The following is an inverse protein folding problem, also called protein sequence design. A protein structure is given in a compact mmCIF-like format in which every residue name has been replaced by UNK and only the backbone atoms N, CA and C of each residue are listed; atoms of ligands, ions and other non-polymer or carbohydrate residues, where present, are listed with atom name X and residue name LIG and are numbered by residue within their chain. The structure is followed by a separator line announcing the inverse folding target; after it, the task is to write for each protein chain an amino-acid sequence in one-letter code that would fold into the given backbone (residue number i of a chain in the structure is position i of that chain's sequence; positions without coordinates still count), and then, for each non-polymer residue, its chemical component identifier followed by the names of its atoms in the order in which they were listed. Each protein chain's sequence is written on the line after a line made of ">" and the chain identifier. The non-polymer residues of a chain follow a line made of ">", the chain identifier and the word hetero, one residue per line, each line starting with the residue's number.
data_IF_873276279512
#
_entry.id   IF_873276279512
#
_cell.length_a   1.000
_cell.length_b   1.000
_cell.length_c   1.000
_cell.angle_alpha   90.00
_cell.angle_beta   90.00
_cell.angle_gamma   90.00
#
_symmetry.space_group_name_H-M   'P 1'
#
loop_
_entity.id
_entity.type
_entity.pdbx_description
1 polymer ?
#
# COMPACT_ATOMS: atom_id res chain seq x y z
N UNK A 1 -19.67 -0.77 12.40
CA UNK A 1 -20.18 -0.75 10.68
C UNK A 1 -19.98 -2.25 9.56
N UNK A 2 -20.68 -2.34 9.46
CA UNK A 2 -20.25 -3.86 8.56
C UNK A 2 -19.26 -3.37 7.34
N UNK A 3 -18.36 -3.83 7.23
CA UNK A 3 -17.11 -3.28 5.94
C UNK A 3 -17.98 -3.95 4.61
N UNK A 4 -18.13 -3.30 3.62
CA UNK A 4 -18.74 -3.18 2.57
C UNK A 4 -18.39 -2.29 1.02
N UNK A 5 -18.16 -3.43 0.17
CA UNK A 5 -17.64 -2.20 -1.02
C UNK A 5 -18.75 -1.41 -1.57
N UNK A 6 -19.93 -1.31 -0.90
CA UNK A 6 -21.13 -0.17 -1.06
C UNK A 6 -20.27 1.21 -0.43
N UNK A 7 -20.19 0.73 0.58
CA UNK A 7 -19.43 2.14 1.76
C UNK A 7 -18.35 2.22 1.67
N UNK A 8 -17.42 1.84 0.83
CA UNK A 8 -15.90 2.15 0.64
C UNK A 8 -16.03 3.40 -0.95
N UNK A 9 -15.30 4.26 -0.16
CA UNK A 9 -14.77 5.02 -1.50
C UNK A 9 -13.20 4.82 -2.07
N UNK A 10 -13.41 4.35 -3.59
CA UNK A 10 -12.00 4.03 -4.58
C UNK A 10 -11.69 5.03 -5.04
N UNK A 11 -10.43 5.41 -5.62
CA UNK A 11 -10.04 6.00 -6.66
C UNK A 11 -10.60 5.57 -7.77
N UNK A 12 -10.50 6.57 -8.46
CA UNK A 12 -11.31 5.82 -10.06
C UNK A 12 -10.85 5.35 -10.94
N UNK A 13 -8.72 5.87 -11.01
CA UNK A 13 -7.89 6.04 -12.23
C UNK A 13 -6.70 6.31 -11.61
N UNK A 14 -5.89 5.76 -12.89
CA UNK A 14 -4.55 6.40 -12.22
C UNK A 14 -4.18 7.94 -11.96
N UNK A 15 -4.69 8.49 -13.09
CA UNK A 15 -5.28 9.88 -12.78
C UNK A 15 -5.60 10.69 -11.87
N UNK A 16 -6.29 10.35 -10.71
CA UNK A 16 -6.86 10.79 -9.45
C UNK A 16 -5.53 11.20 -8.39
N UNK A 17 -4.52 9.95 -8.91
CA UNK A 17 -3.24 10.16 -8.23
C UNK A 17 -2.86 11.62 -8.04
N UNK A 18 -2.97 12.37 -9.10
CA UNK A 18 -2.18 13.40 -9.45
C UNK A 18 -3.52 14.47 -8.61
N UNK A 19 -4.69 14.43 -8.13
CA UNK A 19 -5.38 14.92 -7.63
C UNK A 19 -5.44 15.03 -6.03
N UNK A 20 -4.68 13.92 -5.42
CA UNK A 20 -4.70 13.99 -4.11
C UNK A 20 -4.07 15.14 -3.17
N UNK A 21 -4.95 15.83 -2.39
CA UNK A 21 -4.38 16.98 -1.23
C UNK A 21 -2.85 16.59 -0.99
N UNK A 22 -2.29 17.69 -0.52
CA UNK A 22 -1.26 18.17 0.03
C UNK A 22 -1.41 17.90 1.88
N UNK A 23 -0.35 17.41 1.97
CA UNK A 23 -0.39 17.42 3.52
C UNK A 23 -0.45 16.05 3.73
N UNK A 24 -0.50 15.70 5.68
CA UNK A 24 -0.57 14.59 5.63
C UNK A 24 -1.71 13.29 5.94
N UNK A 25 -1.40 12.56 4.52
CA UNK A 25 -2.60 11.91 4.09
C UNK A 25 -2.13 10.50 3.95
N UNK A 26 -3.20 9.44 4.62
CA UNK A 26 -3.42 7.99 4.48
C UNK A 26 -3.68 7.42 3.41
N UNK A 27 -2.72 6.61 2.91
CA UNK A 27 -3.19 5.69 1.34
C UNK A 27 -3.04 4.41 1.37
N UNK A 28 -4.37 4.13 1.85
CA UNK A 28 -4.29 2.22 1.51
C UNK A 28 -4.79 1.68 0.57
N UNK A 29 -4.24 -0.11 0.46
CA UNK A 29 -5.03 -0.54 -0.71
C UNK A 29 -5.53 -1.66 -0.59
N UNK A 30 -6.73 -1.64 -1.46
CA UNK A 30 -7.90 -2.93 -1.36
C UNK A 30 -7.70 -4.25 -2.46
N UNK A 31 -7.75 -5.19 -1.44
CA UNK A 31 -7.58 -6.08 -3.07
C UNK A 31 -8.27 -7.35 -2.10
N UNK A 32 -8.76 -8.63 -3.26
CA UNK A 32 -9.73 -9.69 -2.72
C UNK A 32 -9.41 -10.55 -1.17
N UNK A 33 -7.94 -10.65 -1.30
CA UNK A 33 -7.51 -11.33 0.37
C UNK A 33 -7.68 -10.03 1.50
N UNK A 34 -7.20 -8.53 1.30
CA UNK A 34 -8.04 -7.47 2.38
C UNK A 34 -9.11 -7.21 2.35
N UNK A 35 -9.87 -7.37 1.49
CA UNK A 35 -11.53 -7.31 1.49
C UNK A 35 -11.94 -8.63 2.74
N UNK A 36 -11.33 -10.09 2.31
CA UNK A 36 -11.54 -11.14 3.19
C UNK A 36 -11.24 -11.12 4.83
N UNK A 37 -10.02 -10.23 4.71
CA UNK A 37 -9.59 -10.02 6.10
C UNK A 37 -10.47 -8.99 7.26
N UNK A 38 -10.98 -8.11 5.81
CA UNK A 38 -11.51 -6.80 6.80
C UNK A 38 -13.12 -7.40 6.77
N UNK A 39 -14.03 -8.31 6.48
CA UNK A 39 -14.94 -9.13 6.74
C UNK A 39 -14.91 -10.01 8.13
N UNK A 40 -13.39 -9.94 8.62
CA UNK A 40 -13.18 -10.59 9.86
C UNK A 40 -12.52 -10.49 11.05
N UNK A 41 -11.45 -9.20 10.74
CA UNK A 41 -10.95 -8.10 11.64
C UNK A 41 -11.53 -7.05 11.32
N UNK A 42 -12.59 -6.73 12.65
CA UNK A 42 -13.15 -5.33 12.84
C UNK A 42 -11.99 -4.37 12.78
N UNK A 43 -10.71 -4.23 13.08
CA UNK A 43 -9.76 -3.33 13.47
C UNK A 43 -9.08 -2.74 12.06
N UNK A 44 -8.90 -4.21 11.51
CA UNK A 44 -8.51 -3.93 10.18
C UNK A 44 -9.69 -2.97 8.84
N UNK A 45 -10.52 -3.55 8.98
CA UNK A 45 -11.61 -2.74 8.54
C UNK A 45 -11.49 -1.58 8.82
N UNK A 46 -11.53 -0.97 10.15
CA UNK A 46 -11.82 0.81 10.53
C UNK A 46 -10.44 1.07 9.96
N UNK A 47 -9.24 0.17 9.63
CA UNK A 47 -8.07 0.98 9.52
C UNK A 47 -8.03 0.72 7.70
N UNK A 48 -8.57 0.41 6.93
CA UNK A 48 -8.79 0.51 5.93
C UNK A 48 -9.48 1.73 5.14
N UNK A 49 -10.86 2.15 6.16
CA UNK A 49 -11.92 3.19 5.63
C UNK A 49 -11.73 4.49 6.43
N UNK A 50 -10.26 4.57 7.34
CA UNK A 50 -9.90 6.02 8.17
C UNK A 50 -8.94 6.24 7.30
N UNK A 51 -8.54 5.49 6.46
CA UNK A 51 -7.62 6.08 5.42
C UNK A 51 -7.79 7.34 4.51
N UNK A 52 -7.96 8.09 4.63
CA UNK A 52 -7.81 9.15 3.51
C UNK A 52 -7.91 8.93 2.00
N UNK A 53 -7.13 7.73 1.54
CA UNK A 53 -7.58 7.86 -0.25
C UNK A 53 -7.41 5.46 0.82
N UNK A 54 -8.66 4.89 -0.57
CA UNK A 54 -7.97 3.64 -0.70
C UNK A 54 -7.96 3.17 -2.30
N UNK A 55 -7.00 2.90 -2.51
CA UNK A 55 -6.58 2.21 -4.02
C UNK A 55 -7.51 1.45 -4.22
N UNK A 56 -7.77 0.46 -5.45
CA UNK A 56 -7.94 -0.82 -5.59
C UNK A 56 -7.37 -1.63 -6.15
N UNK A 57 -6.25 -2.31 -5.43
CA UNK A 57 -5.25 -2.85 -5.96
C UNK A 57 -5.60 -4.33 -6.20
N UNK A 58 -6.46 -4.52 -6.96
CA UNK A 58 -6.79 -5.75 -7.77
C UNK A 58 -7.88 -5.57 -8.87
N UNK A 59 -7.72 -6.47 -10.01
CA UNK A 59 -9.29 -6.60 -10.88
C UNK A 59 -10.13 -7.51 -10.36
N UNK A 60 -10.06 -7.69 -9.60
CA UNK A 60 -11.54 -8.53 -8.86
C UNK A 60 -11.90 -7.12 -8.00
N UNK A 61 -11.66 -6.50 -7.96
CA UNK A 61 -12.22 -5.42 -6.53
C UNK A 61 -13.23 -4.57 -7.55
N UNK A 62 -12.41 -4.19 -8.56
CA UNK A 62 -12.61 -3.31 -10.03
C UNK A 62 -14.11 -3.99 -10.52
N UNK A 63 -13.92 -5.01 -10.64
CA UNK A 63 -15.08 -5.89 -11.84
C UNK A 63 -16.21 -6.36 -10.50
N UNK A 64 -16.16 -6.06 -9.38
CA UNK A 64 -17.12 -6.92 -8.41
C UNK A 64 -17.34 -5.29 -7.58
N UNK A 65 -16.93 -4.38 -7.95
CA UNK A 65 -17.68 -2.91 -7.72
C UNK A 65 -18.95 -2.82 -8.77
N UNK A 66 -18.08 -3.22 -9.62
CA UNK A 66 -19.12 -2.94 -11.20
C UNK A 66 -20.32 -3.60 -11.11
N UNK A 67 -20.23 -5.36 -10.84
CA UNK A 67 -21.17 -6.25 -10.90
C UNK A 67 -22.12 -5.64 -9.82
N UNK A 68 -21.68 -5.65 -8.23
CA UNK A 68 -23.11 -5.00 -7.32
C UNK A 68 -23.06 -3.59 -7.68
N UNK A 69 -22.95 -3.02 -8.06
CA UNK A 69 -23.43 -1.41 -8.99
C UNK A 69 -22.95 -0.83 -7.43
N UNK A 70 -22.26 -0.79 -7.47
CA UNK A 70 -20.96 -0.14 -5.82
C UNK A 70 -21.33 1.24 -6.39
N UNK A 71 -21.22 2.28 -5.11
CA UNK A 71 -21.15 3.82 -5.41
C UNK A 71 -19.90 3.87 -5.62
N UNK A 72 -18.75 3.59 -5.53
CA UNK A 72 -17.63 3.74 -6.41
C UNK A 72 -17.50 2.61 -6.92
N UNK A 73 -17.17 2.88 -8.49
CA UNK A 73 -16.82 2.07 -9.36
C UNK A 73 -15.49 2.48 -10.24
N UNK A 74 -14.38 2.09 -10.16
CA UNK A 74 -13.62 1.78 -10.20
C UNK A 74 -12.57 1.92 -12.06
N UNK A 75 -12.81 2.40 -12.54
CA UNK A 75 -12.44 2.50 -14.18
C UNK A 75 -11.50 1.35 -14.45
N UNK A 76 -10.21 1.52 -13.61
CA UNK A 76 -9.20 0.75 -13.89
C UNK A 76 -8.54 0.22 -12.40
N UNK A 77 -7.82 -0.84 -12.27
CA UNK A 77 -6.88 -1.17 -11.32
C UNK A 77 -5.56 -0.05 -11.19
N UNK A 78 -5.33 0.16 -9.36
CA UNK A 78 -4.74 1.08 -9.12
C UNK A 78 -3.31 0.33 -8.27
N UNK A 79 -2.23 -0.66 -9.03
CA UNK A 79 -1.57 -0.99 -8.36
C UNK A 79 -0.98 -0.35 -6.62
N UNK A 80 -0.24 -1.04 -5.31
CA UNK A 80 0.45 -0.57 -4.74
C UNK A 80 1.59 0.07 -5.45
N UNK A 81 2.39 -1.09 -6.39
CA UNK A 81 3.42 0.05 -7.62
C UNK A 81 3.09 0.95 -8.14
N UNK A 82 1.70 1.58 -8.92
CA UNK A 82 1.75 2.38 -9.85
C UNK A 82 1.38 3.68 -8.60
N UNK A 83 1.06 3.64 -7.69
CA UNK A 83 1.14 4.58 -6.23
C UNK A 83 2.66 5.12 -6.12
N UNK A 84 3.32 4.01 -5.67
CA UNK A 84 4.84 3.80 -5.19
C UNK A 84 6.00 4.55 -6.74
N UNK A 85 5.20 4.51 -7.81
CA UNK A 85 5.74 4.43 -8.97
C UNK A 85 5.37 6.27 -9.14
N UNK A 86 4.55 6.45 -9.31
CA UNK A 86 3.92 7.84 -8.88
C UNK A 86 4.46 8.90 -8.24
N UNK A 87 4.45 8.87 -6.95
CA UNK A 87 4.89 9.30 -5.98
C UNK A 87 6.56 9.59 -6.04
N UNK A 88 7.20 8.57 -5.89
CA UNK A 88 8.91 8.80 -6.68
C UNK A 88 9.07 9.54 -7.48
N UNK A 89 8.21 9.51 -8.32
CA UNK A 89 8.47 10.17 -9.89
C UNK A 89 8.36 12.01 -9.23
N UNK A 90 7.12 12.14 -8.79
CA UNK A 90 6.73 13.37 -8.72
C UNK A 90 7.73 14.09 -7.62
N UNK A 91 8.15 13.66 -6.66
CA UNK A 91 9.16 14.18 -5.79
C UNK A 91 10.41 14.18 -6.50
N UNK A 92 10.60 13.41 -7.10
CA UNK A 92 12.37 13.29 -8.06
C UNK A 92 11.98 14.57 -8.35
N UNK A 93 11.37 14.46 -9.43
CA UNK A 93 11.02 15.61 -10.73
C UNK A 93 11.31 16.74 -10.61
N UNK A 94 10.30 17.09 -9.43
CA UNK A 94 9.93 18.58 -8.22
C UNK A 94 10.97 18.65 -7.70
N UNK A 95 12.00 18.04 -7.17
CA UNK A 95 13.31 18.20 -6.84
C UNK A 95 14.64 18.56 -7.66
N UNK A 96 14.02 17.45 -8.96
CA UNK A 96 14.92 17.92 -9.76
C UNK A 96 15.08 19.33 -10.80
N UNK A 97 13.70 20.11 -10.85
CA UNK A 97 13.02 21.52 -11.36
C UNK A 97 13.19 22.25 -10.07
N UNK A 98 13.62 22.17 -8.84
CA UNK A 98 14.05 22.99 -8.14
C UNK A 98 15.23 23.60 -7.92
N UNK A 99 14.91 25.12 -7.44
CA UNK A 99 16.18 26.13 -7.53
C UNK A 99 17.46 25.26 -7.03
N UNK A 100 18.43 25.22 -7.21
CA UNK A 100 19.80 24.93 -6.94
C UNK A 100 20.37 26.07 -5.36
N UNK A 101 19.26 26.54 -4.50
CA UNK A 101 19.38 26.51 -3.69
C UNK A 101 18.84 26.31 -2.88
N UNK A 102 18.15 25.03 -2.71
CA UNK A 102 17.66 24.29 -1.67
C UNK A 102 18.44 23.37 -1.06
N UNK A 103 19.35 23.56 -0.17
CA UNK A 103 20.48 22.48 0.38
C UNK A 103 20.36 21.04 0.66
N UNK A 104 18.83 20.79 0.59
CA UNK A 104 18.24 19.48 1.21
C UNK A 104 17.67 18.81 0.22
N UNK A 105 18.20 17.75 -0.08
CA UNK A 105 17.08 16.78 -0.65
C UNK A 105 15.70 16.58 -0.39
N UNK A 106 14.43 16.04 -1.07
CA UNK A 106 13.11 15.62 -0.28
C UNK A 106 13.51 14.21 0.35
N UNK A 107 13.11 14.26 1.84
CA UNK A 107 13.32 13.29 2.66
C UNK A 107 12.00 11.51 2.11
N UNK A 108 12.27 10.19 1.58
CA UNK A 108 11.44 9.85 1.64
C UNK A 108 12.33 8.27 2.88
N UNK A 109 11.11 8.22 3.61
CA UNK A 109 10.96 6.96 4.43
C UNK A 109 10.67 5.80 4.42
N UNK A 110 11.14 5.08 4.30
CA UNK A 110 10.77 3.32 4.46
C UNK A 110 10.57 3.01 5.59
N UNK A 111 9.87 2.63 6.30
CA UNK A 111 9.53 1.76 7.56
C UNK A 111 9.04 0.57 7.41
N UNK A 112 9.86 -0.82 7.96
CA UNK A 112 9.34 -2.04 7.88
C UNK A 112 10.30 -2.84 7.02
N UNK A 113 9.95 -4.19 6.81
CA UNK A 113 10.85 -5.08 6.16
C UNK A 113 12.53 -5.26 6.78
N UNK A 114 12.99 -6.11 5.98
CA UNK A 114 14.42 -6.32 6.81
C UNK A 114 15.27 -5.54 6.31
N UNK A 115 16.37 -5.16 7.19
CA UNK A 115 17.59 -4.21 7.07
C UNK A 115 18.49 -4.72 5.69
N UNK A 116 18.70 -6.29 5.22
CA UNK A 116 18.91 -6.66 3.87
C UNK A 116 18.12 -6.17 2.48
N UNK A 117 16.81 -5.53 2.78
CA UNK A 117 15.49 -5.02 1.60
C UNK A 117 16.05 -3.69 1.65
N UNK A 118 15.75 -3.15 3.20
CA UNK A 118 16.53 -1.51 3.15
C UNK A 118 17.29 -1.33 2.40
N UNK A 119 18.16 -1.74 2.52
CA UNK A 119 20.01 -1.42 1.97
C UNK A 119 19.96 -1.71 0.54
N UNK A 120 19.17 -2.24 0.08
CA UNK A 120 18.86 -2.69 -1.19
C UNK A 120 18.26 -1.49 -2.01
N UNK A 121 17.22 -1.50 -1.05
CA UNK A 121 16.00 -0.18 -1.81
C UNK A 121 16.95 1.26 -1.51
N UNK A 122 18.12 1.53 -0.43
CA UNK A 122 18.56 2.70 -1.28
C UNK A 122 19.90 2.63 -1.96
N UNK A 123 20.24 1.27 -2.12
CA UNK A 123 21.11 1.13 -3.50
C UNK A 123 20.76 1.96 -4.26
N UNK A 124 19.66 1.38 -5.01
CA UNK A 124 18.20 1.11 -6.51
C UNK A 124 17.91 2.53 -6.13
N UNK A 125 17.55 3.25 -4.96
CA UNK A 125 17.19 4.46 -4.92
C UNK A 125 18.07 5.81 -5.18
N UNK A 126 19.08 5.17 -5.11
CA UNK A 126 20.26 6.51 -5.62
C UNK A 126 20.83 6.29 -7.09
N UNK A 127 20.17 5.45 -7.65
CA UNK A 127 20.57 5.38 -9.25
C UNK A 127 19.12 5.73 -9.93
N UNK A 128 17.70 5.19 -9.38
CA UNK A 128 16.24 5.49 -10.39
C UNK A 128 16.00 6.74 -9.75
N UNK A 129 16.52 7.13 -8.37
CA UNK A 129 15.85 8.58 -8.05
C UNK A 129 16.99 9.65 -7.51
N UNK A 130 18.03 9.33 -8.30
CA UNK A 130 19.10 10.55 -7.43
C UNK A 130 18.61 12.25 -6.94
N UNK A 131 17.71 12.57 -7.07
CA UNK A 131 17.05 13.61 -5.97
C UNK A 131 16.26 13.52 -5.09
N UNK A 132 16.46 12.08 -4.39
CA UNK A 132 15.54 12.11 -3.41
C UNK A 132 16.65 11.58 -1.82
N UNK A 133 16.67 11.88 -1.08
CA UNK A 133 17.18 11.61 0.30
C UNK A 133 16.33 10.15 0.85
N UNK A 134 16.85 9.01 0.69
CA UNK A 134 15.87 8.06 1.54
C UNK A 134 16.48 7.28 2.65
N UNK A 135 16.05 7.64 3.81
CA UNK A 135 15.63 7.39 5.00
C UNK A 135 14.86 5.59 5.29
N UNK A 136 15.19 4.75 6.20
CA UNK A 136 14.55 3.56 6.32
C UNK A 136 14.91 3.76 7.91
N UNK A 137 14.10 2.72 8.11
CA UNK A 137 13.52 2.21 9.88
C UNK A 137 13.74 0.57 9.59
N UNK A 138 13.93 -0.64 10.19
CA UNK A 138 13.70 -1.90 10.21
C UNK A 138 12.61 -2.15 11.57
N UNK A 139 11.78 -2.03 11.91
CA UNK A 139 11.56 -2.72 13.56
C UNK A 139 12.27 -4.39 13.62
N UNK A 140 11.98 -4.67 14.59
CA UNK A 140 12.34 -5.79 14.84
C UNK A 140 11.11 -7.31 14.33
N UNK A 141 11.60 -7.77 14.30
CA UNK A 141 10.56 -9.39 13.29
C UNK A 141 9.52 -9.95 14.76
N UNK A 142 8.42 -9.06 14.90
CA UNK A 142 7.57 -9.79 15.62
C UNK A 142 6.24 -9.83 15.26
N UNK A 143 5.37 -10.96 15.57
CA UNK A 143 3.66 -11.02 15.59
C UNK A 143 3.35 -9.77 15.67
N UNK A 144 3.22 -9.36 16.94
CA UNK A 144 3.08 -8.22 17.65
C UNK A 144 3.99 -7.51 18.23
N UNK A 145 4.02 -6.07 18.00
CA UNK A 145 5.19 -4.82 18.55
C UNK A 145 4.80 -4.68 20.37
N UNK A 146 5.84 -4.77 21.00
CA UNK A 146 5.53 -4.31 22.27
C UNK A 146 5.41 -2.74 22.30
N UNK A 147 5.04 -1.97 23.43
CA UNK A 147 5.12 -0.75 23.48
C UNK A 147 6.47 0.28 22.50
N UNK A 148 7.49 -0.55 23.63
CA UNK A 148 8.69 0.15 23.34
C UNK A 148 9.06 0.16 21.84
N UNK A 149 8.60 -1.14 21.09
CA UNK A 149 8.85 -1.25 19.46
C UNK A 149 7.99 0.05 18.74
N UNK A 150 6.69 0.00 19.24
CA UNK A 150 5.57 1.09 18.87
C UNK A 150 6.29 2.65 18.67
N UNK A 151 6.91 2.69 20.44
CA UNK A 151 7.23 4.08 20.59
C UNK A 151 8.45 4.34 19.81
N UNK A 152 9.63 3.27 19.75
CA UNK A 152 10.90 3.81 18.81
C UNK A 152 10.19 4.02 16.86
N UNK A 153 9.41 3.03 16.63
CA UNK A 153 9.06 3.29 15.24
C UNK A 153 8.48 4.62 15.11
N UNK A 154 7.29 5.04 15.83
CA UNK A 154 6.93 6.40 15.94
C UNK A 154 7.86 7.25 16.02
N UNK A 155 9.30 7.72 17.13
CA UNK A 155 9.90 8.66 17.33
C UNK A 155 10.82 8.37 16.05
N UNK A 156 11.06 7.67 15.16
CA UNK A 156 12.46 7.43 14.10
C UNK A 156 11.19 8.23 13.14
N UNK A 157 10.16 7.91 13.15
CA UNK A 157 9.31 9.01 12.20
C UNK A 157 9.25 10.52 11.93
N UNK A 158 8.88 11.01 13.48
CA UNK A 158 8.80 12.19 14.18
C UNK A 158 10.36 12.74 14.09
N UNK A 159 11.21 11.89 14.14
CA UNK A 159 12.74 12.94 13.92
C UNK A 159 13.16 12.81 12.68
N UNK A 160 12.94 12.07 11.48
CA UNK A 160 13.01 11.96 10.26
C UNK A 160 12.62 13.11 9.47
N UNK A 161 11.60 13.65 10.20
CA UNK A 161 10.20 14.34 9.39
C UNK A 161 9.94 14.21 7.93
N UNK A 162 9.87 13.06 7.25
CA UNK A 162 10.10 13.00 5.83
C UNK A 162 8.71 13.30 4.88
N UNK A 163 9.00 13.85 3.88
CA UNK A 163 8.46 14.14 2.73
C UNK A 163 7.52 12.80 2.39
N UNK A 164 7.75 12.06 2.09
CA UNK A 164 7.10 10.75 2.06
C UNK A 164 7.45 9.51 3.25
N UNK A 165 6.29 8.64 2.93
CA UNK A 165 6.59 7.85 4.23
C UNK A 165 5.81 6.81 3.60
N UNK A 166 6.58 5.43 3.32
CA UNK A 166 6.35 4.15 2.93
C UNK A 166 6.35 3.24 4.03
N UNK A 167 5.09 2.73 4.35
CA UNK A 167 4.79 1.77 5.38
C UNK A 167 4.69 0.42 4.79
N UNK A 168 5.97 -0.51 5.29
CA UNK A 168 6.40 -2.30 4.11
C UNK A 168 6.02 -3.28 5.35
N UNK A 169 5.28 -3.62 6.28
CA UNK A 169 5.07 -4.80 6.85
C UNK A 169 3.84 -5.36 6.05
N UNK A 170 3.51 -6.77 6.50
CA UNK A 170 2.70 -7.48 6.04
C UNK A 170 1.23 -6.93 6.46
N UNK A 171 0.11 -6.81 5.69
CA UNK A 171 -0.86 -6.83 6.08
C UNK A 171 -1.60 -7.78 6.55
N UNK A 172 -2.20 -7.82 7.64
CA UNK A 172 -3.27 -6.41 8.22
C UNK A 172 -1.88 -5.58 8.93
N UNK A 173 -0.99 -5.78 8.93
CA UNK A 173 0.02 -5.29 10.30
C UNK A 173 -0.11 -3.84 10.09
N UNK A 174 0.72 -3.32 8.59
CA UNK A 174 0.98 -2.25 8.42
C UNK A 174 -0.28 -0.92 8.24
N UNK A 175 -1.29 -1.42 8.20
CA UNK A 175 -2.42 -0.82 8.58
C UNK A 175 -3.39 -0.62 10.02
N UNK A 176 -3.25 -1.82 10.44
CA UNK A 176 -3.38 -1.85 11.75
C UNK A 176 -2.20 -0.68 12.81
N UNK A 177 -1.36 -0.88 12.17
CA UNK A 177 0.00 -0.21 13.31
C UNK A 177 -0.15 1.63 13.05
N UNK A 178 -0.82 1.62 11.24
CA UNK A 178 -0.59 3.28 10.70
C UNK A 178 -2.00 3.86 11.63
N UNK A 179 -3.08 3.11 11.30
CA UNK A 179 -4.26 3.94 12.23
C UNK A 179 -4.23 3.96 13.83
N UNK A 180 -3.51 2.94 14.68
CA UNK A 180 -3.08 3.13 15.71
C UNK A 180 -2.42 4.72 16.55
N UNK A 181 -1.18 4.61 15.59
CA UNK A 181 -0.30 5.18 15.75
C UNK A 181 -0.61 6.49 15.08
N UNK A 182 -1.70 6.65 14.46
CA UNK A 182 -2.22 7.89 13.29
C UNK A 182 -1.75 9.07 13.75
N UNK A 183 -2.32 9.83 15.32
CA UNK A 183 -2.58 10.93 15.13
C UNK A 183 -0.71 11.17 16.03
N UNK A 184 -0.38 10.27 16.90
CA UNK A 184 1.20 10.13 17.37
C UNK A 184 2.16 10.47 16.38
N UNK A 185 1.69 10.51 14.99
CA UNK A 185 2.87 10.56 13.57
C UNK A 185 2.69 12.63 13.69
N UNK A 186 3.65 13.10 13.62
CA UNK A 186 4.07 14.43 13.45
C UNK A 186 4.60 14.58 12.38
N UNK A 187 3.83 14.24 11.34
CA UNK A 187 4.19 14.63 9.95
C UNK A 187 2.85 15.31 8.61
N UNK A 188 4.05 15.72 7.88
CA UNK A 188 2.69 16.89 6.60
C UNK A 188 3.13 16.12 5.36
N UNK A 189 2.74 15.02 5.46
CA UNK A 189 3.20 14.14 3.97
C UNK A 189 1.77 12.75 3.54
N UNK A 190 2.04 12.65 2.59
CA UNK A 190 1.50 10.98 2.20
C UNK A 190 2.24 9.89 2.88
N UNK A 191 1.86 8.93 3.49
CA UNK A 191 1.87 7.84 4.07
C UNK A 191 1.38 6.69 3.00
N UNK A 192 1.82 6.01 2.63
CA UNK A 192 1.03 4.69 2.06
C UNK A 192 1.62 2.90 2.53
N UNK A 193 0.96 2.36 2.42
CA UNK A 193 1.25 1.23 3.03
C UNK A 193 1.09 -0.29 2.29
N UNK A 194 2.16 -0.21 1.62
CA UNK A 194 2.80 -0.38 0.43
C UNK A 194 3.57 -1.72 0.48
N UNK A 195 3.28 -3.14 1.45
CA UNK A 195 4.69 -4.14 2.05
C UNK A 195 5.05 -4.40 0.92
N UNK A 196 4.33 -5.39 -0.58
CA UNK A 196 4.79 -6.26 -1.57
C UNK A 196 6.05 -5.19 -2.11
N UNK A 197 5.55 -4.05 -2.29
CA UNK A 197 6.30 -2.84 -3.24
C UNK A 197 7.91 -2.80 -2.55
N UNK A 198 7.77 -3.00 -1.49
CA UNK A 198 9.54 -3.16 -0.51
C UNK A 198 10.37 -4.53 -1.64
N UNK A 199 10.12 -5.36 -1.44
CA UNK A 199 10.52 -6.44 -2.17
C UNK A 199 10.90 -6.26 -3.45
N UNK A 200 9.73 -5.90 -4.90
CA UNK A 200 9.63 -5.64 -5.96
C UNK A 200 10.86 -4.29 -6.05
N UNK A 201 10.95 -3.27 -5.29
CA UNK A 201 11.81 -2.06 -5.89
C UNK A 201 13.39 -2.54 -5.48
N UNK A 202 12.96 -3.70 -4.08
CA UNK A 202 14.56 -4.02 -3.84
C UNK A 202 15.57 -5.19 -4.89
N UNK A 203 14.18 -5.57 -5.25
CA UNK A 203 14.65 -6.64 -6.41
C UNK A 203 14.82 -8.11 -5.64
N UNK A 204 14.19 -8.41 -4.86
CA UNK A 204 14.23 -9.27 -4.12
C UNK A 204 12.85 -10.48 -4.37
N UNK A 205 11.58 -9.86 -4.90
CA UNK A 205 10.78 -10.36 -5.49
C UNK A 205 10.50 -9.67 -6.78
N UNK A 206 10.55 -10.93 -7.93
CA UNK A 206 10.68 -10.32 -9.47
C UNK A 206 8.88 -10.14 -9.91
N UNK A 207 8.72 -8.66 -9.83
CA UNK A 207 7.13 -8.38 -10.48
C UNK A 207 7.01 -9.37 -11.87
N UNK A 208 5.58 -9.81 -12.14
CA UNK A 208 5.19 -10.43 -13.29
C UNK A 208 5.35 -9.36 -14.66
N UNK A 209 5.44 -10.09 -15.29
CA UNK A 209 5.96 -9.56 -16.52
C UNK A 209 4.97 -8.82 -17.16
N UNK A 210 5.14 -7.82 -17.88
CA UNK A 210 3.93 -6.48 -18.62
C UNK A 210 2.68 -7.25 -18.77
N UNK A 211 3.15 -8.48 -19.84
CA UNK A 211 1.63 -9.01 -20.53
C UNK A 211 1.09 -9.20 -19.30
N UNK A 212 1.32 -10.43 -18.46
CA UNK A 212 0.99 -10.43 -17.33
C UNK A 212 -0.15 -9.74 -16.44
N UNK A 213 0.62 -8.84 -16.00
CA UNK A 213 0.03 -7.20 -15.69
C UNK A 213 -1.14 -6.71 -16.46
N UNK A 214 -0.76 -6.76 -17.63
CA UNK A 214 -1.72 -5.91 -18.31
C UNK A 214 -3.38 -6.96 -18.74
N UNK A 215 -2.77 -7.84 -18.72
CA UNK A 215 -4.39 -9.32 -18.78
C UNK A 215 -5.18 -9.24 -17.00
N UNK A 216 -4.50 -8.79 -16.11
CA UNK A 216 -4.82 -9.03 -14.97
C UNK A 216 -4.65 -10.38 -14.45
N UNK A 217 -3.67 -11.00 -14.86
CA UNK A 217 -3.40 -12.23 -14.57
C UNK A 217 -1.67 -12.35 -13.45
N UNK A 218 -0.98 -11.18 -12.96
CA UNK A 218 -0.10 -11.15 -12.18
C UNK A 218 -0.39 -12.26 -10.63
N UNK A 219 -1.25 -12.59 -10.55
CA UNK A 219 -1.67 -13.64 -9.26
C UNK A 219 -1.40 -14.46 -9.78
N UNK A 220 -2.23 -15.61 -11.12
CA UNK A 220 -1.52 -16.23 -11.16
C UNK A 220 -0.29 -16.62 -11.82
N UNK A 221 0.55 -16.14 -12.71
CA UNK A 221 2.00 -15.80 -12.35
C UNK A 221 3.09 -15.99 -11.16
N UNK A 222 2.34 -15.01 -9.66
CA UNK A 222 2.61 -15.22 -8.61
C UNK A 222 2.68 -16.84 -8.06
N UNK A 223 1.33 -17.26 -8.40
CA UNK A 223 1.23 -18.82 -8.00
C UNK A 223 1.49 -19.62 -8.55
N UNK A 224 2.22 -19.58 -9.88
CA UNK A 224 3.33 -20.53 -10.47
C UNK A 224 4.56 -20.48 -10.17
N UNK A 225 4.84 -19.20 -9.44
CA UNK A 225 6.55 -19.20 -9.02
C UNK A 225 6.46 -19.43 -7.17
N UNK A 226 5.61 -19.67 -6.71
CA UNK A 226 5.24 -19.62 -5.60
C UNK A 226 4.50 -20.16 -5.06
N UNK A 227 4.00 -21.26 -5.29
CA UNK A 227 2.65 -22.09 -5.43
C UNK A 227 2.51 -22.47 -3.91
N UNK A 228 3.58 -23.21 -2.91
CA UNK A 228 3.54 -23.25 -1.65
C UNK A 228 2.54 -22.22 -0.90
N UNK A 229 3.14 -21.18 -1.47
CA UNK A 229 2.79 -19.83 -0.14
C UNK A 229 1.36 -19.24 -0.78
N UNK A 230 0.96 -19.25 -2.03
CA UNK A 230 0.21 -18.83 -2.68
C UNK A 230 -1.44 -19.01 -3.06
N UNK A 231 -1.30 -20.50 -3.06
CA UNK A 231 -2.55 -21.14 -3.02
C UNK A 231 -3.59 -21.04 -2.25
N UNK A 232 -3.38 -21.28 -1.35
CA UNK A 232 -4.39 -20.48 0.12
C UNK A 232 -4.96 -19.42 -0.39
N UNK A 233 -4.05 -18.00 -0.56
CA UNK A 233 -4.29 -17.24 -0.86
C UNK A 233 -5.33 -16.52 -2.35
N UNK A 234 -4.61 -17.08 -3.40
CA UNK A 234 -5.48 -17.18 -4.18
C UNK A 234 -6.56 -18.07 -4.73
N UNK A 235 -6.27 -19.67 -4.45
CA UNK A 235 -7.04 -20.35 -5.03
C UNK A 235 -8.55 -20.27 -3.98
N UNK A 236 -8.06 -20.50 -2.46
CA UNK A 236 -9.31 -20.44 -1.96
C UNK A 236 -9.34 -18.89 -1.21
N UNK A 237 -8.71 -18.16 -1.43
CA UNK A 237 -8.64 -16.57 -1.03
C UNK A 237 -9.94 -16.47 -2.07
N UNK A 238 -9.87 -16.29 -3.51
CA UNK A 238 -10.72 -16.03 -4.66
C UNK A 238 -11.72 -16.33 -4.56
N UNK A 239 -12.16 -17.66 -4.23
CA UNK A 239 -13.39 -18.50 -4.36
C UNK A 239 -14.04 -17.98 -2.67
N UNK A 240 -13.53 -17.47 -1.92
CA UNK A 240 -14.17 -17.00 -1.03
C UNK A 240 -14.27 -15.59 -0.76
N UNK A 241 -13.55 -14.93 -1.91
CA UNK A 241 -14.10 -13.51 -2.20
C UNK A 241 -15.14 -13.49 -3.19
N UNK A 242 -15.48 -14.27 -4.09
CA UNK A 242 -16.61 -14.47 -4.71
C UNK A 242 -17.87 -14.99 -4.01
N UNK A 243 -17.75 -15.68 -3.16
CA UNK A 243 -18.79 -16.22 -2.12
C UNK A 243 -19.05 -15.28 -1.45
N UNK A 244 -18.21 -14.24 -0.83
CA UNK A 244 -18.38 -12.42 -0.39
C UNK A 244 -19.02 -12.33 -0.28
N UNK A 245 -18.75 -11.27 -1.63
CA UNK A 245 -19.33 -10.84 -2.55
C UNK A 245 -20.60 -11.25 -2.80
N UNK A 246 -21.17 -12.31 -3.30
CA UNK A 246 -22.25 -13.20 -3.45
C UNK A 246 -23.27 -12.92 -2.00
N UNK A 247 -22.65 -13.52 -0.87
CA UNK A 247 -23.60 -12.99 0.49
C UNK A 247 -23.92 -12.18 0.70
N UNK A 248 -22.47 -10.99 1.37
CA UNK A 248 -22.67 -10.35 1.78
C UNK A 248 -22.99 -8.98 0.87
N UNK A 249 -23.01 -8.54 -0.28
CA UNK A 249 -22.84 -7.61 -1.18
C UNK A 249 -24.63 -7.74 -1.83
N UNK A 250 -24.87 -8.95 -2.50
CA UNK A 250 -25.56 -9.03 -3.19
C UNK A 250 -27.11 -9.30 -2.20
N UNK A 251 -26.96 -10.79 -1.42
CA UNK A 251 -27.70 -11.54 -1.20
C UNK A 251 -28.21 -10.97 0.69
N UNK A 252 -27.23 -10.07 0.86
CA UNK A 252 -27.74 -9.72 2.44
C UNK A 252 -28.47 -7.95 2.56
N UNK A 253 -28.58 -7.77 1.29
CA UNK A 253 -29.44 -6.40 1.60
C UNK A 253 -31.23 -7.37 1.44
#
# INVERSE_FOLDING_TARGET
>A
MLFSLNNIVLLQSKADLSSLPQGKLLINTINAHSYNMALKDEQFAEALMMGDALIPDGASIVKACRWIHAKSQPKERIAGWDLFAFEMERLNAKAAAGNKEKKELPKVMFLGSSEHVLSLIKCRAKDVYPHLNVVTYSPPYKKVFSKEDNEAMVAAVNREQPDLLWIGMTAPKQEKWTYAHWDELDIDCHVGTIGAVFDFFAGTAKRAPKWWQEHSLEWLYRLVKEPRRMWKRYLVGNTLFVWNILFHEVLGK
#
